data_IF_805643370353
#
_entry.id   IF_805643370353
#
_cell.length_a   1.000
_cell.length_b   1.000
_cell.length_c   1.000
_cell.angle_alpha   90.00
_cell.angle_beta   90.00
_cell.angle_gamma   90.00
#
_symmetry.space_group_name_H-M   'P 1'
#
loop_
_entity.id
_entity.type
_entity.pdbx_description
1 polymer ?
#
# COMPACT_ATOMS: atom_id res chain seq x y z
N UNK A 1 -36.20 -51.59 -30.75
CA UNK A 1 -36.15 -50.60 -31.03
C UNK A 1 -37.22 -49.65 -30.02
N UNK A 2 -37.97 -49.59 -29.09
CA UNK A 2 -38.90 -48.90 -28.83
C UNK A 2 -37.40 -48.66 -27.33
N UNK A 3 -36.98 -49.66 -26.77
CA UNK A 3 -35.97 -49.50 -25.60
C UNK A 3 -34.30 -48.68 -26.06
N UNK A 4 -34.51 -48.89 -26.71
CA UNK A 4 -33.44 -47.93 -27.31
C UNK A 4 -33.25 -46.57 -28.06
N UNK A 5 -34.59 -46.03 -28.48
CA UNK A 5 -35.28 -44.82 -28.44
C UNK A 5 -35.78 -44.05 -27.13
N UNK A 6 -35.59 -44.72 -26.39
CA UNK A 6 -36.17 -44.33 -24.53
C UNK A 6 -34.82 -43.71 -24.37
N UNK A 7 -33.97 -44.67 -24.31
CA UNK A 7 -32.48 -44.66 -23.84
C UNK A 7 -31.52 -43.47 -24.79
N UNK A 8 -31.68 -42.81 -26.10
CA UNK A 8 -31.25 -42.00 -26.69
C UNK A 8 -31.76 -40.69 -26.01
N UNK A 9 -33.30 -41.08 -26.01
CA UNK A 9 -34.08 -39.57 -25.38
C UNK A 9 -33.17 -38.87 -24.65
N UNK A 10 -33.67 -39.85 -23.08
CA UNK A 10 -32.94 -39.60 -22.12
C UNK A 10 -31.50 -38.91 -22.12
N UNK A 11 -30.54 -39.32 -23.00
CA UNK A 11 -29.43 -39.01 -22.95
C UNK A 11 -29.17 -37.66 -23.43
N UNK A 12 -29.99 -36.91 -24.56
CA UNK A 12 -30.49 -35.95 -25.04
C UNK A 12 -31.05 -34.63 -23.97
N UNK A 13 -31.98 -35.42 -23.20
CA UNK A 13 -32.34 -34.90 -22.33
C UNK A 13 -31.51 -33.91 -21.15
N UNK A 14 -30.51 -35.43 -20.50
CA UNK A 14 -29.66 -34.81 -19.66
C UNK A 14 -28.41 -34.09 -20.40
N UNK A 15 -28.31 -34.13 -21.64
CA UNK A 15 -27.29 -32.92 -22.64
C UNK A 15 -27.82 -31.68 -22.37
N UNK A 16 -29.01 -31.84 -22.94
CA UNK A 16 -29.76 -30.07 -22.73
C UNK A 16 -30.05 -29.74 -21.61
N UNK A 17 -29.94 -30.30 -20.15
CA UNK A 17 -29.99 -29.89 -18.61
C UNK A 17 -28.75 -29.48 -18.34
N UNK A 18 -27.77 -30.16 -19.15
CA UNK A 18 -26.27 -30.16 -18.55
C UNK A 18 -26.45 -28.48 -19.06
N UNK A 19 -26.49 -28.21 -20.12
CA UNK A 19 -26.04 -26.60 -21.09
C UNK A 19 -26.99 -25.99 -20.03
N UNK A 20 -28.14 -25.95 -20.25
CA UNK A 20 -28.96 -25.06 -18.99
C UNK A 20 -28.49 -24.88 -18.09
N UNK A 21 -27.56 -25.38 -17.06
CA UNK A 21 -26.74 -25.67 -15.82
C UNK A 21 -25.56 -24.80 -16.12
N UNK A 22 -24.80 -25.31 -16.70
CA UNK A 22 -23.35 -24.49 -17.55
C UNK A 22 -23.61 -23.07 -17.66
N UNK A 23 -25.03 -22.79 -18.31
CA UNK A 23 -25.44 -21.22 -18.72
C UNK A 23 -25.63 -20.58 -17.70
N UNK A 24 -26.43 -21.30 -16.85
CA UNK A 24 -27.02 -20.34 -15.53
C UNK A 24 -25.59 -20.02 -14.41
N UNK A 25 -25.08 -21.12 -14.50
CA UNK A 25 -23.42 -20.72 -13.48
C UNK A 25 -22.64 -19.74 -14.40
N UNK A 26 -22.98 -19.55 -15.54
CA UNK A 26 -21.93 -18.38 -16.22
C UNK A 26 -22.79 -17.31 -15.85
N UNK A 27 -24.14 -17.27 -16.00
CA UNK A 27 -24.82 -15.87 -15.92
C UNK A 27 -24.75 -15.43 -13.69
N UNK A 28 -24.58 -16.15 -13.01
CA UNK A 28 -24.16 -15.75 -12.06
C UNK A 28 -22.18 -15.30 -11.48
N UNK A 29 -22.19 -15.88 -12.40
CA UNK A 29 -20.29 -15.23 -12.24
C UNK A 29 -20.75 -13.57 -13.05
N UNK A 30 -20.84 -12.96 -14.08
CA UNK A 30 -21.05 -12.16 -14.59
C UNK A 30 -21.81 -10.48 -13.74
N UNK A 31 -22.57 -11.67 -12.28
CA UNK A 31 -23.06 -10.43 -11.60
C UNK A 31 -22.39 -9.70 -10.47
N UNK A 32 -21.13 -10.40 -10.90
CA UNK A 32 -20.31 -9.33 -10.15
C UNK A 32 -20.19 -7.76 -10.36
N UNK A 33 -21.11 -7.11 -10.36
CA UNK A 33 -21.64 -5.65 -10.69
C UNK A 33 -21.23 -5.66 -9.04
N UNK A 34 -20.17 -4.33 -8.51
CA UNK A 34 -19.68 -3.84 -7.15
C UNK A 34 -21.11 -3.40 -6.56
N UNK A 35 -22.25 -4.07 -5.33
CA UNK A 35 -23.32 -3.33 -5.21
C UNK A 35 -23.21 -1.68 -5.40
N UNK A 36 -24.44 -1.16 -6.70
CA UNK A 36 -24.20 0.46 -6.37
C UNK A 36 -25.50 0.70 -5.67
N UNK A 37 -26.16 -0.19 -4.73
CA UNK A 37 -26.63 0.51 -3.61
C UNK A 37 -25.77 1.25 -2.53
N UNK A 38 -25.55 2.38 -2.70
CA UNK A 38 -25.78 3.52 -1.62
C UNK A 38 -26.23 3.02 0.13
N UNK A 39 -26.11 1.67 0.50
CA UNK A 39 -26.32 1.46 1.96
C UNK A 39 -25.76 2.44 2.97
N UNK A 40 -26.88 3.73 3.32
CA UNK A 40 -26.03 4.22 4.09
C UNK A 40 -25.94 3.75 5.47
N UNK A 41 -24.81 3.25 5.86
CA UNK A 41 -24.33 2.96 6.97
C UNK A 41 -24.44 4.61 7.43
N UNK A 42 -25.12 4.19 8.91
CA UNK A 42 -25.03 5.25 9.96
C UNK A 42 -24.44 4.63 10.93
N UNK A 43 -23.14 4.28 10.27
CA UNK A 43 -22.53 3.70 11.71
C UNK A 43 -21.67 4.73 11.63
N UNK A 44 -21.42 5.39 13.19
CA UNK A 44 -20.34 6.77 13.64
C UNK A 44 -19.08 5.91 13.16
N UNK A 45 -18.51 6.68 12.22
CA UNK A 45 -17.29 6.21 12.12
C UNK A 45 -16.26 6.37 12.77
N UNK A 46 -15.34 5.31 13.23
CA UNK A 46 -14.51 5.30 14.78
C UNK A 46 -13.49 6.39 14.21
N UNK A 47 -13.04 6.73 15.64
CA UNK A 47 -11.41 7.52 14.95
C UNK A 47 -10.58 7.16 14.60
N UNK A 48 -10.54 5.69 14.68
CA UNK A 48 -9.16 5.43 13.96
C UNK A 48 -9.53 5.36 12.47
N UNK A 49 -10.58 4.99 12.37
CA UNK A 49 -11.30 5.33 10.15
C UNK A 49 -10.93 6.57 9.70
N UNK A 50 -11.42 7.48 10.90
CA UNK A 50 -11.44 9.15 10.10
C UNK A 50 -9.40 9.42 10.40
N UNK A 51 -9.10 8.69 11.21
CA UNK A 51 -7.07 8.85 11.42
C UNK A 51 -7.15 8.14 9.98
N UNK A 52 -7.44 6.96 10.14
CA UNK A 52 -7.20 6.60 8.67
C UNK A 52 -7.44 7.41 7.39
N UNK A 53 -8.84 7.61 7.27
CA UNK A 53 -8.97 8.64 5.84
C UNK A 53 -8.00 9.99 6.30
N UNK A 54 -7.59 10.36 7.12
CA UNK A 54 -6.76 11.96 7.25
C UNK A 54 -5.75 11.45 6.46
N UNK A 55 -5.00 9.99 7.33
CA UNK A 55 -3.38 9.69 6.50
C UNK A 55 -3.39 9.64 5.45
N UNK A 56 -4.73 9.02 4.57
CA UNK A 56 -4.20 9.05 3.63
C UNK A 56 -4.63 10.09 2.37
N UNK A 57 -5.48 11.28 3.05
CA UNK A 57 -5.57 12.35 2.20
C UNK A 57 -4.20 13.03 2.59
N UNK A 58 -3.90 13.06 3.84
CA UNK A 58 -2.59 13.92 3.85
C UNK A 58 -1.42 13.58 2.98
N UNK A 59 -1.16 12.31 2.37
CA UNK A 59 -0.80 11.87 1.37
C UNK A 59 -0.88 11.99 -0.01
N UNK A 60 -1.88 12.41 -0.57
CA UNK A 60 -2.73 13.25 -1.26
C UNK A 60 -2.71 14.44 -2.05
N UNK A 61 -1.78 15.22 -0.73
CA UNK A 61 -1.20 16.61 -0.85
C UNK A 61 -0.82 17.10 -2.44
N UNK A 62 -1.23 18.46 -3.30
CA UNK A 62 -1.59 19.15 -2.11
C UNK A 62 -3.46 19.24 -3.32
N UNK A 63 -3.82 17.92 -3.75
CA UNK A 63 -5.31 17.99 -4.06
C UNK A 63 -5.60 16.09 -3.44
N UNK A 64 -6.32 16.51 -2.40
CA UNK A 64 -6.76 15.11 -1.68
C UNK A 64 -7.99 14.91 -1.76
N UNK A 65 -8.79 15.68 -2.93
CA UNK A 65 -10.20 15.37 -3.38
C UNK A 65 -10.16 14.42 -4.56
N UNK A 66 -11.25 13.30 -4.54
CA UNK A 66 -11.51 12.62 -5.84
C UNK A 66 -10.38 11.53 -5.79
N UNK A 67 -9.97 10.41 -4.69
CA UNK A 67 -9.30 10.32 -4.97
C UNK A 67 -9.19 8.57 -5.03
N UNK A 68 -10.90 8.38 -5.41
CA UNK A 68 -10.60 6.82 -5.78
C UNK A 68 -11.31 7.51 -7.72
N UNK A 69 -11.27 8.74 -8.36
CA UNK A 69 -11.20 9.13 -9.44
C UNK A 69 -9.87 8.69 -9.67
N UNK A 70 -8.66 9.13 -9.10
CA UNK A 70 -7.58 9.80 -9.20
C UNK A 70 -6.74 8.60 -9.85
N UNK A 71 -7.41 7.65 -8.57
CA UNK A 71 -7.27 6.00 -8.38
C UNK A 71 -7.58 5.42 -9.50
N UNK A 72 -8.83 5.57 -10.25
CA UNK A 72 -9.28 5.17 -10.94
C UNK A 72 -8.64 5.68 -12.91
N UNK A 73 -8.23 6.44 -12.47
CA UNK A 73 -7.75 7.32 -13.83
C UNK A 73 -6.23 7.11 -13.95
N UNK A 74 -5.19 6.87 -12.91
CA UNK A 74 -4.23 5.97 -12.56
C UNK A 74 -3.91 4.98 -13.17
N UNK A 75 -4.59 3.74 -12.66
CA UNK A 75 -5.51 2.62 -13.17
C UNK A 75 -5.37 2.33 -14.38
N UNK A 76 -6.31 3.41 -15.19
CA UNK A 76 -6.66 3.05 -16.64
C UNK A 76 -5.52 3.32 -17.48
N UNK A 77 -4.49 4.34 -17.17
CA UNK A 77 -3.69 4.94 -17.84
C UNK A 77 -2.56 3.96 -17.54
N UNK A 78 -2.04 2.87 -16.43
CA UNK A 78 -1.69 1.99 -16.34
C UNK A 78 -1.56 1.03 -17.16
N UNK A 79 -3.03 -0.02 -17.29
CA UNK A 79 -3.45 -0.45 -18.31
C UNK A 79 -2.98 0.08 -19.89
N UNK A 80 -3.35 1.08 -19.83
CA UNK A 80 -3.18 1.60 -21.80
C UNK A 80 -1.39 1.42 -21.50
N UNK A 81 -0.43 1.65 -20.75
CA UNK A 81 1.02 1.73 -20.69
C UNK A 81 1.03 0.08 -20.41
N UNK A 82 0.88 -0.70 -20.21
CA UNK A 82 0.74 -2.15 -20.05
C UNK A 82 1.01 -2.58 -21.60
N UNK A 83 -0.39 -2.41 -22.20
CA UNK A 83 -0.40 -2.49 -23.57
C UNK A 83 0.53 -2.08 -24.38
N UNK A 84 0.65 -1.15 -24.29
CA UNK A 84 2.29 -0.11 -25.15
C UNK A 84 3.42 -0.90 -24.93
N UNK A 85 3.84 -1.14 -23.81
CA UNK A 85 5.14 -1.94 -23.62
C UNK A 85 5.12 -3.48 -24.00
N UNK A 86 3.82 -3.81 -24.87
CA UNK A 86 4.04 -4.93 -25.70
C UNK A 86 4.53 -5.02 -26.89
N UNK A 87 4.81 -3.21 -27.50
CA UNK A 87 5.42 -2.83 -28.72
C UNK A 87 6.24 -2.78 -28.28
N UNK A 88 7.33 -2.83 -29.07
CA UNK A 88 9.12 -2.20 -29.26
C UNK A 88 9.33 -0.64 -29.16
N UNK A 89 7.98 0.32 -29.49
CA UNK A 89 8.65 1.61 -29.15
C UNK A 89 8.52 2.34 -27.96
N UNK A 90 8.49 1.76 -27.06
CA UNK A 90 8.91 2.54 -25.65
C UNK A 90 10.07 2.12 -24.91
N UNK A 91 11.17 1.31 -26.27
CA UNK A 91 12.47 1.30 -24.84
C UNK A 91 13.44 2.27 -25.37
N UNK A 92 12.96 3.05 -26.57
CA UNK A 92 13.84 4.53 -26.37
C UNK A 92 13.75 5.64 -25.99
N UNK A 93 11.78 5.77 -25.82
CA UNK A 93 11.58 7.07 -25.32
C UNK A 93 11.65 7.14 -23.71
N UNK A 94 12.97 8.50 -23.68
CA UNK A 94 13.17 8.57 -21.91
C UNK A 94 12.13 9.51 -21.49
N UNK A 95 11.08 8.68 -20.67
CA UNK A 95 10.21 9.25 -19.93
C UNK A 95 11.02 10.34 -18.68
N UNK A 96 11.93 10.22 -18.64
CA UNK A 96 13.14 10.83 -17.71
C UNK A 96 12.73 12.09 -17.90
N UNK A 97 12.42 13.20 -18.88
CA UNK A 97 12.65 14.20 -18.94
C UNK A 97 11.77 15.75 -18.74
N UNK A 98 11.29 15.46 -17.56
CA UNK A 98 9.64 16.03 -16.57
C UNK A 98 10.32 16.08 -15.88
N UNK A 99 11.30 16.06 -14.71
CA UNK A 99 11.65 15.90 -13.24
C UNK A 99 12.73 15.48 -12.96
N UNK A 100 13.43 16.82 -12.09
CA UNK A 100 14.59 16.94 -11.85
C UNK A 100 14.83 16.32 -10.78
N UNK A 101 14.63 15.02 -10.41
CA UNK A 101 14.87 14.34 -9.11
C UNK A 101 16.41 14.30 -8.91
N UNK A 102 16.88 14.16 -7.44
CA UNK A 102 18.29 13.96 -7.43
C UNK A 102 18.09 12.95 -6.39
N UNK A 103 19.15 12.13 -6.30
CA UNK A 103 18.81 10.78 -4.99
C UNK A 103 19.68 12.23 -3.43
N UNK A 104 19.26 11.95 -2.49
CA UNK A 104 19.27 13.02 -1.28
C UNK A 104 19.64 11.27 -0.39
N UNK A 105 20.07 10.17 -0.80
CA UNK A 105 20.59 8.91 -0.40
C UNK A 105 19.16 8.63 1.04
N UNK A 106 20.08 8.12 1.83
CA UNK A 106 21.09 7.41 2.47
C UNK A 106 21.98 7.40 1.48
N UNK A 107 23.10 7.74 1.35
CA UNK A 107 24.29 7.41 0.50
C UNK A 107 25.45 5.88 0.79
N UNK A 108 24.73 5.33 1.77
CA UNK A 108 25.52 4.32 2.83
C UNK A 108 25.72 2.99 1.56
N UNK A 109 26.63 2.62 1.55
CA UNK A 109 27.04 1.30 0.24
C UNK A 109 26.28 0.06 0.12
N UNK A 110 25.28 0.52 0.94
CA UNK A 110 24.17 -1.34 0.94
C UNK A 110 22.76 -0.48 1.15
N UNK A 111 22.04 -0.55 -0.21
CA UNK A 111 20.44 -0.03 -0.41
C UNK A 111 19.55 -0.77 0.92
N UNK A 112 18.68 0.08 1.22
CA UNK A 112 17.23 -0.55 2.13
C UNK A 112 16.11 -0.05 1.70
N UNK A 113 14.99 -0.90 2.11
CA UNK A 113 13.62 -0.04 2.04
C UNK A 113 13.72 0.83 3.33
N UNK A 114 13.25 1.85 2.86
CA UNK A 114 12.66 3.28 3.38
C UNK A 114 11.51 2.88 3.67
N UNK A 115 10.71 2.62 4.80
CA UNK A 115 9.16 2.68 4.77
C UNK A 115 8.24 3.93 5.25
N UNK A 116 9.34 5.16 6.04
CA UNK A 116 8.25 5.92 6.24
C UNK A 116 9.57 7.15 6.38
N UNK A 117 9.05 8.53 5.86
CA UNK A 117 9.74 9.55 6.78
C UNK A 117 9.27 10.82 6.94
N UNK A 118 9.61 11.28 8.04
CA UNK A 118 8.65 12.66 8.65
C UNK A 118 9.57 13.89 8.86
N UNK A 119 8.90 15.17 7.98
CA UNK A 119 9.74 16.32 8.09
C UNK A 119 9.24 16.86 9.69
N UNK A 120 10.22 17.79 10.03
CA UNK A 120 9.78 18.40 11.31
C UNK A 120 9.28 19.83 10.97
N UNK A 121 7.94 20.33 11.35
CA UNK A 121 7.70 20.97 10.86
C UNK A 121 7.57 22.45 11.77
N UNK A 122 8.75 22.27 12.79
CA UNK A 122 9.58 23.61 13.33
C UNK A 122 10.48 23.93 12.67
N UNK A 123 11.10 22.35 11.97
CA UNK A 123 12.60 23.08 10.99
C UNK A 123 12.50 22.09 10.13
N UNK A 124 12.35 22.39 8.77
CA UNK A 124 12.22 21.41 7.61
C UNK A 124 13.95 21.14 7.37
N UNK A 125 14.75 21.23 8.27
CA UNK A 125 16.31 20.85 7.82
C UNK A 125 16.37 19.33 8.88
N UNK A 126 15.28 19.12 9.87
CA UNK A 126 15.39 18.25 10.32
C UNK A 126 14.69 17.13 9.83
N UNK A 127 14.93 16.06 9.58
CA UNK A 127 14.33 14.64 8.56
C UNK A 127 14.37 13.70 9.25
N UNK A 128 13.55 12.72 9.57
CA UNK A 128 13.53 11.41 10.27
C UNK A 128 13.41 10.41 9.01
N UNK A 129 13.84 9.09 9.27
CA UNK A 129 13.77 8.07 8.28
C UNK A 129 13.32 6.91 9.16
N UNK A 130 12.42 6.13 8.50
CA UNK A 130 12.06 4.67 9.33
C UNK A 130 12.95 3.69 8.07
N UNK A 131 13.45 2.49 8.73
CA UNK A 131 13.96 1.07 7.55
C UNK A 131 13.00 0.65 8.48
N UNK A 132 12.93 -0.68 6.61
CA UNK A 132 12.78 -1.84 7.18
C UNK A 132 12.97 -2.89 7.97
N UNK A 133 14.81 -2.69 7.67
CA UNK A 133 15.39 -3.56 8.96
C UNK A 133 16.61 -2.54 9.49
N UNK A 134 16.69 -1.37 9.15
CA UNK A 134 17.91 -0.52 9.46
C UNK A 134 18.08 0.64 10.69
N UNK A 135 16.83 0.19 11.46
CA UNK A 135 16.17 1.20 12.34
C UNK A 135 15.83 2.48 12.17
N UNK A 136 15.91 3.58 12.69
CA UNK A 136 15.69 5.05 12.57
C UNK A 136 17.24 5.22 12.01
N UNK A 137 16.73 6.77 10.91
CA UNK A 137 17.44 7.78 10.46
C UNK A 137 17.17 9.16 10.27
N UNK A 138 18.41 10.05 10.88
CA UNK A 138 18.03 11.27 11.07
C UNK A 138 19.10 12.06 9.91
N UNK A 139 18.10 13.00 9.32
CA UNK A 139 19.26 14.10 8.58
C UNK A 139 18.81 15.60 9.43
N UNK A 140 19.52 15.98 9.68
CA UNK A 140 19.97 18.04 9.88
C UNK A 140 20.30 19.10 8.72
N UNK A 141 20.10 18.27 7.64
CA UNK A 141 20.64 19.16 6.43
C UNK A 141 19.47 19.06 5.37
N UNK A 142 18.57 18.70 5.60
CA UNK A 142 17.37 18.60 3.62
C UNK A 142 17.40 17.32 3.31
N UNK A 143 18.18 16.29 3.97
CA UNK A 143 18.25 14.82 3.32
C UNK A 143 19.80 15.25 2.65
N UNK A 144 20.55 16.19 2.52
CA UNK A 144 22.08 16.04 2.06
C UNK A 144 22.84 15.04 2.78
N UNK A 145 22.77 14.71 3.83
CA UNK A 145 23.20 13.48 4.58
C UNK A 145 22.35 12.95 5.68
N UNK A 146 22.69 11.62 6.20
CA UNK A 146 21.69 10.74 7.19
C UNK A 146 22.41 10.23 8.02
N UNK A 147 22.29 10.25 9.17
CA UNK A 147 22.99 9.40 10.38
C UNK A 147 22.05 8.64 10.89
N UNK A 148 22.56 7.15 11.11
CA UNK A 148 21.82 6.43 11.76
C UNK A 148 21.10 6.90 13.17
N UNK A 149 20.38 6.75 13.98
CA UNK A 149 19.97 7.06 15.37
C UNK A 149 20.50 5.54 15.84
N UNK A 150 21.49 5.47 17.13
CA UNK A 150 22.06 4.37 17.07
C UNK A 150 20.99 4.25 18.89
N UNK A 151 20.14 3.45 18.45
CA UNK A 151 18.96 3.03 19.78
C UNK A 151 19.19 1.48 20.04
N UNK A 152 19.28 0.99 21.15
CA UNK A 152 19.48 -0.40 21.78
C UNK A 152 18.23 -1.21 21.74
N UNK A 153 17.23 -0.35 20.47
CA UNK A 153 16.41 -1.21 20.62
C UNK A 153 16.47 -2.55 20.19
N UNK A 154 15.44 -3.86 20.24
CA UNK A 154 15.57 -5.13 20.25
C UNK A 154 15.03 -5.46 18.93
N UNK A 155 14.17 -4.33 18.23
CA UNK A 155 13.73 -4.46 16.92
C UNK A 155 14.14 -3.36 15.69
N UNK A 156 14.41 -3.64 14.74
CA UNK A 156 15.22 -2.89 13.55
C UNK A 156 14.00 -2.25 12.52
N UNK A 157 12.96 -2.54 12.74
CA UNK A 157 12.17 -2.16 11.63
C UNK A 157 10.99 -0.95 12.17
N UNK A 158 10.75 0.18 11.46
CA UNK A 158 10.47 1.15 11.89
C UNK A 158 9.30 1.69 10.67
N UNK A 159 8.08 1.62 10.76
CA UNK A 159 6.95 1.96 9.29
C UNK A 159 6.59 2.86 9.64
N UNK A 160 6.47 3.96 10.63
CA UNK A 160 5.81 5.05 10.51
C UNK A 160 6.77 5.63 11.62
N UNK A 161 6.91 7.23 11.74
CA UNK A 161 7.95 8.33 12.41
C UNK A 161 6.50 9.45 12.27
N UNK A 162 6.44 9.74 14.04
CA UNK A 162 5.47 11.47 14.14
C UNK A 162 6.36 12.70 14.77
N UNK A 163 6.15 13.90 14.48
CA UNK A 163 6.59 14.56 15.13
C UNK A 163 5.51 15.84 15.79
N UNK A 164 6.09 16.25 17.38
CA UNK A 164 4.41 17.03 17.25
C UNK A 164 5.01 18.15 16.78
N UNK A 165 3.56 18.87 16.15
CA UNK A 165 4.14 20.06 15.58
C UNK A 165 4.20 21.41 16.45
N UNK A 166 4.40 21.29 17.62
CA UNK A 166 4.34 22.48 18.48
C UNK A 166 5.33 22.22 19.98
N UNK A 167 6.05 21.05 19.45
CA UNK A 167 7.60 20.74 20.08
C UNK A 167 8.45 19.70 19.27
N UNK A 168 8.99 19.74 18.60
CA UNK A 168 10.10 18.76 17.85
C UNK A 168 10.64 17.97 18.49
N UNK A 169 10.72 18.14 20.13
CA UNK A 169 11.59 17.22 20.61
C UNK A 169 11.06 15.87 21.40
N UNK A 170 9.03 15.87 20.92
CA UNK A 170 8.26 15.03 21.06
C UNK A 170 8.22 14.44 19.66
N UNK A 171 8.73 13.22 19.87
CA UNK A 171 8.75 12.39 18.44
C UNK A 171 8.31 10.64 18.86
N UNK A 172 7.30 10.35 18.21
CA UNK A 172 6.91 8.65 17.87
C UNK A 172 7.22 8.17 16.92
N UNK A 173 7.56 7.14 17.20
CA UNK A 173 7.88 6.13 16.08
C UNK A 173 7.15 4.72 16.36
N UNK A 174 6.35 3.93 15.19
CA UNK A 174 6.02 2.79 15.13
C UNK A 174 6.34 1.74 14.93
N UNK A 175 7.10 0.92 15.56
CA UNK A 175 8.12 -0.38 15.23
C UNK A 175 7.29 -1.36 14.63
N UNK A 176 8.50 -2.31 13.72
CA UNK A 176 7.90 -3.48 13.22
C UNK A 176 7.78 -3.13 11.77
N UNK A 177 7.78 -4.20 10.53
CA UNK A 177 7.18 -3.92 8.84
C UNK A 177 6.56 -5.36 9.09
N UNK A 178 6.56 -4.92 7.70
CA UNK A 178 5.29 -6.18 7.00
C UNK A 178 5.77 -6.05 5.51
N UNK A 179 6.06 -7.54 5.15
CA UNK A 179 6.70 -7.62 3.82
C UNK A 179 5.48 -7.97 2.84
N UNK A 180 5.12 -8.06 1.93
CA UNK A 180 4.18 -8.29 1.05
C UNK A 180 2.76 -8.48 1.31
N UNK A 181 2.41 -7.12 0.94
CA UNK A 181 0.96 -7.46 1.01
C UNK A 181 -0.03 -7.69 -0.01
N UNK A 182 0.29 -8.31 -0.85
CA UNK A 182 -0.01 -9.09 -1.75
C UNK A 182 -1.02 -10.57 -1.68
N UNK A 183 -0.40 -11.08 -0.43
CA UNK A 183 -1.30 -12.22 0.56
C UNK A 183 -1.93 -11.39 1.67
N UNK A 184 -1.94 -10.18 1.70
CA UNK A 184 -3.10 -9.84 3.20
C UNK A 184 -3.99 -9.96 2.95
N UNK A 185 -4.97 -10.69 3.37
CA UNK A 185 -6.77 -10.59 3.05
C UNK A 185 -7.41 -9.74 4.73
N UNK A 186 -7.82 -9.18 4.28
CA UNK A 186 -8.64 -8.60 5.53
C UNK A 186 -8.87 -9.59 6.64
N UNK A 187 -7.68 -9.36 8.07
CA UNK A 187 -7.62 -10.22 9.12
C UNK A 187 -6.97 -11.54 8.74
N UNK A 188 -5.94 -11.66 7.64
CA UNK A 188 -5.52 -13.15 8.11
C UNK A 188 -4.33 -12.84 7.31
N UNK A 189 -3.35 -12.28 7.71
CA UNK A 189 -1.64 -12.41 6.97
C UNK A 189 -0.99 -13.68 7.51
N UNK A 190 -1.31 -14.34 6.05
CA UNK A 190 -0.26 -15.53 6.31
C UNK A 190 1.35 -15.47 5.61
N UNK A 191 2.07 -15.03 6.97
CA UNK A 191 3.86 -14.43 6.71
C UNK A 191 4.42 -15.47 5.93
N UNK A 192 4.31 -15.12 4.48
CA UNK A 192 5.53 -16.47 4.17
C UNK A 192 6.75 -15.96 4.56
N UNK A 193 7.17 -14.70 4.02
CA UNK A 193 8.96 -14.31 4.65
C UNK A 193 8.61 -12.86 5.12
N UNK A 194 9.62 -12.90 6.13
CA UNK A 194 10.48 -11.29 6.51
C UNK A 194 9.68 -10.11 7.13
N UNK A 195 9.07 -10.15 7.91
CA UNK A 195 8.14 -8.93 8.40
C UNK A 195 9.07 -9.25 9.87
N UNK A 196 8.94 -8.08 10.53
CA UNK A 196 9.56 -7.76 11.69
C UNK A 196 8.59 -7.60 12.69
N UNK A 197 8.00 -8.12 13.93
CA UNK A 197 7.42 -8.04 14.67
C UNK A 197 7.96 -6.70 15.59
N UNK A 198 7.13 -5.46 15.57
CA UNK A 198 7.23 -4.35 16.66
C UNK A 198 6.91 -4.63 18.33
N UNK A 199 7.65 -4.04 18.77
CA UNK A 199 7.50 -3.55 20.43
C UNK A 199 6.52 -2.83 20.67
N UNK A 200 6.05 -1.92 19.45
CA UNK A 200 4.98 -0.93 19.40
C UNK A 200 5.17 0.30 19.14
N UNK A 201 4.95 1.11 19.84
CA UNK A 201 4.57 2.78 19.66
C UNK A 201 5.99 3.05 20.74
N UNK A 202 7.11 3.25 19.97
CA UNK A 202 8.70 4.29 20.89
C UNK A 202 8.04 5.84 21.11
N UNK A 203 8.67 6.62 22.41
CA UNK A 203 8.59 8.10 22.01
C UNK A 203 9.88 8.70 22.88
N UNK A 204 10.11 9.53 22.35
CA UNK A 204 11.38 10.68 22.33
C UNK A 204 10.61 11.56 22.96
N UNK A 205 11.17 12.19 24.15
CA UNK A 205 11.05 13.81 24.44
C UNK A 205 12.56 14.49 24.48
N UNK A 206 13.29 14.11 23.80
CA UNK A 206 14.63 15.18 23.62
C UNK A 206 15.51 14.70 22.08
N UNK A 207 14.08 15.00 21.30
CA UNK A 207 14.45 15.12 19.78
C UNK A 207 15.38 13.90 19.06
N UNK A 208 14.64 13.08 19.25
CA UNK A 208 15.39 11.56 19.18
C UNK A 208 16.59 11.26 19.69
N UNK A 209 17.08 11.57 20.84
CA UNK A 209 18.52 11.54 21.21
C UNK A 209 18.54 9.56 22.24
N UNK A 210 17.24 10.29 22.77
CA UNK A 210 16.56 9.00 23.75
C UNK A 210 15.09 8.39 23.30
N UNK A 211 14.70 7.04 23.10
CA UNK A 211 13.40 6.46 22.66
C UNK A 211 12.40 5.64 23.86
#
# INVERSE_FOLDING_TARGET
>A
MKKLLKQTTLHFLAFLLLIILVYKYSEHKSDCSSPSEELSFNEKESAADKQMAMWFQARAYPNPGNLNEKYNSAWKQFQQFKNINNSTALRGAGLASAANWVSLGPSVTIGGRILCIAIDPGNSNNLWAGSASGGIWKSVNAGSSWVPVISNLPVLGVSSIIINPSNSNIIYAGTGEVYRVDTSNTGFNVWKTRGTYGIGIIKSTDGGVTW
#
